data_IF_640643134563
#
_entry.id   IF_640643134563
#
_cell.length_a   1.000
_cell.length_b   1.000
_cell.length_c   1.000
_cell.angle_alpha   90.00
_cell.angle_beta   90.00
_cell.angle_gamma   90.00
#
_symmetry.space_group_name_H-M   'P 1'
#
loop_
_entity.id
_entity.type
_entity.pdbx_description
1 polymer ?
#
# COMPACT_ATOMS: atom_id res chain seq x y z
N UNK A 1 -22.43 14.20 -1.33
CA UNK A 1 -21.68 12.48 -0.53
C UNK A 1 -21.77 12.73 0.34
N UNK A 2 -22.35 12.20 1.05
CA UNK A 2 -22.23 11.71 3.12
C UNK A 2 -20.63 11.51 2.94
N UNK A 3 -20.04 12.63 3.41
CA UNK A 3 -18.91 12.31 4.77
C UNK A 3 -17.95 10.86 4.78
N UNK A 4 -18.95 9.99 5.20
CA UNK A 4 -19.22 8.56 5.63
C UNK A 4 -18.96 8.03 4.72
N UNK A 5 -19.68 8.19 3.52
CA UNK A 5 -19.38 7.58 2.08
C UNK A 5 -18.07 7.62 1.31
N UNK A 6 -17.50 8.52 1.62
CA UNK A 6 -16.57 8.65 1.09
C UNK A 6 -15.33 8.22 1.91
N UNK A 7 -15.13 8.24 3.28
CA UNK A 7 -14.01 7.70 4.03
C UNK A 7 -14.13 6.23 3.79
N UNK A 8 -15.12 5.47 3.95
CA UNK A 8 -15.47 3.99 3.57
C UNK A 8 -14.78 3.51 1.91
N UNK A 9 -15.45 4.45 1.05
CA UNK A 9 -14.98 4.03 -0.05
C UNK A 9 -13.55 4.15 -0.59
N UNK A 10 -12.70 4.80 0.43
CA UNK A 10 -11.38 5.24 0.42
C UNK A 10 -10.62 4.53 0.43
N UNK A 11 -11.37 3.52 1.85
CA UNK A 11 -10.66 2.61 2.79
C UNK A 11 -10.57 1.26 1.91
N UNK A 12 -11.58 0.93 1.16
CA UNK A 12 -12.22 -0.39 0.22
C UNK A 12 -10.68 -0.39 -1.08
N UNK A 13 -10.77 0.65 -1.37
CA UNK A 13 -9.87 1.46 -2.53
C UNK A 13 -9.08 1.07 -1.87
N UNK A 14 -8.12 1.75 -0.83
CA UNK A 14 -6.83 1.62 -0.13
C UNK A 14 -6.67 0.32 0.14
N UNK A 15 -7.36 -0.76 0.32
CA UNK A 15 -7.39 -1.93 1.00
C UNK A 15 -7.16 -3.17 -0.43
N UNK A 16 -7.66 -2.64 -1.57
CA UNK A 16 -7.43 -3.47 -2.71
C UNK A 16 -6.17 -3.16 -3.62
N UNK A 17 -6.24 -1.86 -3.14
CA UNK A 17 -4.25 -1.68 -4.14
C UNK A 17 -3.35 -2.12 -3.35
N UNK A 18 -3.40 -2.16 -1.89
CA UNK A 18 -2.47 -2.50 -1.37
C UNK A 18 -2.53 -3.67 -1.22
N UNK A 19 -3.62 -4.70 -1.73
CA UNK A 19 -3.52 -6.17 -1.57
C UNK A 19 -2.39 -6.52 -3.11
N UNK A 20 -2.96 -5.76 -3.89
CA UNK A 20 -2.16 -5.94 -5.27
C UNK A 20 -0.84 -5.45 -5.35
N UNK A 21 -0.55 -4.55 -4.59
CA UNK A 21 0.78 -4.40 -4.37
C UNK A 21 1.44 -5.27 -3.94
N UNK A 22 0.94 -5.80 -2.68
CA UNK A 22 2.07 -7.21 -2.23
C UNK A 22 1.98 -7.96 -2.76
N UNK A 23 1.12 -8.52 -3.17
CA UNK A 23 0.88 -9.86 -4.38
C UNK A 23 1.96 -9.73 -5.57
N UNK A 24 1.57 -8.58 -6.19
CA UNK A 24 2.80 -8.49 -7.23
C UNK A 24 3.83 -8.17 -6.54
N UNK A 25 4.24 -7.29 -5.44
CA UNK A 25 5.71 -7.41 -4.99
C UNK A 25 6.62 -8.54 -4.40
N UNK A 26 5.65 -9.57 -4.00
CA UNK A 26 5.91 -10.57 -3.29
C UNK A 26 6.44 -11.63 -4.62
N UNK A 27 5.93 -11.59 -5.77
CA UNK A 27 6.21 -12.27 -6.76
C UNK A 27 7.10 -11.59 -7.38
N UNK A 28 7.19 -10.59 -7.23
CA UNK A 28 8.75 -9.73 -7.81
C UNK A 28 10.15 -10.50 -7.02
N UNK A 29 9.44 -10.33 -5.99
CA UNK A 29 10.57 -10.79 -4.44
C UNK A 29 11.36 -11.81 -4.54
N UNK A 30 10.08 -12.70 -4.89
CA UNK A 30 10.65 -14.58 -4.98
C UNK A 30 11.29 -14.75 -6.24
N UNK A 31 10.87 -14.20 -7.57
CA UNK A 31 11.40 -14.18 -9.02
C UNK A 31 13.54 -13.75 -8.55
N UNK A 32 13.13 -12.45 -7.75
CA UNK A 32 14.60 -11.93 -7.65
C UNK A 32 15.31 -13.31 -6.62
N UNK A 33 15.16 -13.88 -6.06
CA UNK A 33 15.51 -14.92 -5.05
C UNK A 33 16.28 -15.85 -5.68
N UNK A 34 15.90 -16.35 -6.59
CA UNK A 34 15.05 -17.38 -7.68
C UNK A 34 16.38 -17.25 -8.48
N UNK A 35 17.02 -16.23 -8.94
CA UNK A 35 17.29 -15.90 -10.48
C UNK A 35 18.41 -14.84 -10.11
N UNK A 36 18.33 -14.48 -9.12
CA UNK A 36 19.40 -13.34 -8.57
C UNK A 36 19.13 -11.84 -9.28
N UNK A 37 20.23 -10.99 -9.34
CA UNK A 37 20.32 -9.85 -10.35
C UNK A 37 20.64 -9.87 -12.35
N UNK A 38 20.79 -11.43 -12.57
CA UNK A 38 20.99 -11.96 -13.64
C UNK A 38 19.53 -12.34 -14.29
N UNK A 39 18.03 -11.83 -13.69
CA UNK A 39 17.13 -11.90 -13.95
C UNK A 39 16.37 -11.39 -15.69
N UNK A 40 17.61 -9.91 -15.65
CA UNK A 40 17.52 -8.60 -16.27
C UNK A 40 16.79 -9.44 -17.86
N UNK A 41 15.48 -9.33 -17.72
CA UNK A 41 14.63 -9.56 -19.24
C UNK A 41 14.04 -10.27 -19.89
N UNK A 42 14.35 -11.84 -19.36
CA UNK A 42 13.78 -13.08 -20.08
C UNK A 42 12.76 -13.94 -19.17
N UNK A 43 13.01 -13.39 -17.61
CA UNK A 43 11.96 -14.03 -16.42
C UNK A 43 10.69 -14.18 -16.70
N UNK A 44 10.24 -15.27 -17.33
CA UNK A 44 8.30 -15.08 -17.03
C UNK A 44 7.86 -15.42 -15.98
N UNK A 45 7.31 -14.81 -15.58
CA UNK A 45 6.28 -15.29 -14.33
C UNK A 45 5.16 -15.36 -14.19
N UNK A 46 4.65 -16.71 -14.06
CA UNK A 46 3.31 -17.01 -14.59
C UNK A 46 3.17 -16.66 -15.99
N UNK A 47 4.04 -16.55 -16.87
CA UNK A 47 3.93 -16.62 -18.34
C UNK A 47 3.65 -15.15 -18.79
N UNK A 48 3.46 -14.41 -17.77
CA UNK A 48 3.62 -13.29 -18.05
C UNK A 48 5.36 -12.50 -18.18
N UNK A 49 5.81 -11.71 -18.89
CA UNK A 49 7.23 -10.92 -18.71
C UNK A 49 7.03 -10.09 -17.15
N UNK A 50 8.27 -10.39 -16.92
CA UNK A 50 9.07 -9.98 -15.42
C UNK A 50 8.61 -8.26 -15.37
N UNK A 51 8.59 -7.51 -16.71
CA UNK A 51 8.52 -5.94 -16.86
C UNK A 51 7.05 -5.49 -16.75
N UNK A 52 6.13 -6.60 -17.39
CA UNK A 52 5.03 -6.31 -16.62
C UNK A 52 4.70 -6.50 -15.41
N UNK A 53 4.86 -7.46 -14.96
CA UNK A 53 4.60 -7.07 -13.09
C UNK A 53 5.17 -5.89 -12.22
N UNK A 54 6.46 -5.25 -13.30
CA UNK A 54 6.95 -4.36 -12.32
C UNK A 54 6.09 -2.89 -12.99
N UNK A 55 5.68 -3.06 -14.09
CA UNK A 55 4.93 -2.07 -14.33
C UNK A 55 3.56 -1.96 -13.36
N UNK A 56 2.89 -3.13 -13.18
CA UNK A 56 1.63 -3.59 -12.33
C UNK A 56 2.04 -2.89 -11.10
N UNK A 57 2.83 -3.49 -10.56
CA UNK A 57 3.48 -3.28 -9.46
C UNK A 57 3.86 -1.75 -9.01
N UNK A 58 4.33 -1.12 -9.86
CA UNK A 58 4.55 0.58 -9.47
C UNK A 58 3.46 1.15 -9.55
N UNK A 59 2.92 0.67 -10.87
CA UNK A 59 1.52 1.49 -10.91
C UNK A 59 0.22 1.49 -9.59
N UNK A 60 0.67 0.49 -9.19
CA UNK A 60 -0.45 0.28 -7.64
C UNK A 60 0.05 0.89 -6.86
N UNK A 61 1.42 0.91 -6.54
CA UNK A 61 2.44 1.60 -5.34
C UNK A 61 1.80 2.81 -5.36
N UNK A 62 2.06 3.57 -6.52
CA UNK A 62 1.80 5.08 -6.87
C UNK A 62 0.53 5.45 -6.30
N UNK A 63 -0.38 4.34 -7.03
CA UNK A 63 -2.41 4.65 -6.72
C UNK A 63 -2.55 4.50 -4.84
N UNK A 64 -1.61 3.34 -4.25
CA UNK A 64 -1.37 3.37 -2.95
C UNK A 64 -0.80 4.49 -2.59
N UNK A 65 -0.14 5.08 -2.62
CA UNK A 65 0.32 6.40 -2.50
C UNK A 65 -0.58 7.67 -2.18
N UNK A 66 -0.95 7.73 -3.08
CA UNK A 66 -1.64 8.71 -3.32
C UNK A 66 -3.21 8.37 -2.61
N UNK A 67 -3.53 6.98 -2.44
CA UNK A 67 -4.82 7.15 -1.53
C UNK A 67 -4.58 7.36 -0.64
N UNK A 68 -3.75 6.97 -0.06
CA UNK A 68 -2.74 6.90 1.57
C UNK A 68 -2.81 8.51 1.90
N UNK A 69 -2.47 9.41 1.18
CA UNK A 69 -2.58 10.92 1.41
C UNK A 69 -3.50 11.38 1.11
N UNK A 70 -4.53 10.82 0.43
CA UNK A 70 -5.81 11.37 0.44
C UNK A 70 -6.94 10.55 1.91
N UNK A 71 -6.20 9.52 2.43
CA UNK A 71 -7.26 8.95 3.68
C UNK A 71 -6.55 9.44 4.64
N UNK A 72 -5.16 9.97 5.05
CA UNK A 72 -4.81 11.20 5.95
C UNK A 72 -5.30 12.40 6.24
N UNK A 73 -5.37 12.91 5.01
CA UNK A 73 -6.36 14.48 5.30
C UNK A 73 -7.32 14.70 5.35
N UNK A 74 -8.33 13.06 4.92
CA UNK A 74 -9.40 13.27 5.42
C UNK A 74 -9.61 12.71 7.09
N UNK A 75 -8.77 11.98 7.22
CA UNK A 75 -9.07 11.33 8.78
C UNK A 75 -8.17 11.92 9.52
N UNK A 76 -7.46 13.29 9.55
CA UNK A 76 -6.48 14.02 10.37
C UNK A 76 -6.49 14.13 11.63
N UNK A 77 -8.32 14.41 11.64
CA UNK A 77 -8.75 15.18 13.28
C UNK A 77 -8.43 13.82 13.98
N UNK A 78 -8.73 12.28 13.36
CA UNK A 78 -8.55 11.21 14.05
C UNK A 78 -6.75 11.34 14.21
N UNK A 79 -6.17 11.14 13.38
CA UNK A 79 -4.68 10.87 13.80
C UNK A 79 -4.56 12.06 14.59
N UNK A 80 -4.74 13.20 15.04
CA UNK A 80 -4.10 14.00 16.25
C UNK A 80 -4.69 13.45 17.18
N UNK A 81 -5.97 12.91 17.62
CA UNK A 81 -6.49 12.47 18.75
C UNK A 81 -6.23 11.17 19.31
N UNK A 82 -5.68 10.17 18.67
CA UNK A 82 -5.41 9.10 18.32
C UNK A 82 -3.66 9.56 18.87
N UNK A 83 -3.17 10.16 18.11
CA UNK A 83 -1.29 10.66 18.64
C UNK A 83 -1.63 11.03 20.09
N UNK A 84 -2.81 12.26 20.51
CA UNK A 84 -2.74 12.55 21.90
C UNK A 84 -3.37 11.51 22.84
N UNK A 85 -4.01 10.55 22.55
CA UNK A 85 -4.36 9.47 23.63
C UNK A 85 -2.89 8.56 24.17
N UNK A 86 -2.43 8.30 22.73
CA UNK A 86 -1.26 7.41 22.76
C UNK A 86 0.08 8.38 23.93
N UNK A 87 -0.02 9.48 23.39
CA UNK A 87 1.09 10.09 24.48
C UNK A 87 0.18 11.02 25.75
N UNK A 88 -0.69 11.27 25.94
CA UNK A 88 -1.56 11.77 27.26
C UNK A 88 -1.53 10.22 28.07
N UNK A 89 -1.49 8.95 27.82
CA UNK A 89 -1.75 7.86 28.53
C UNK A 89 -0.20 7.47 29.43
N UNK A 90 0.70 7.85 28.77
CA UNK A 90 2.16 8.18 29.12
C UNK A 90 1.81 8.70 30.83
N UNK A 91 1.75 9.97 30.45
CA UNK A 91 1.23 11.34 31.77
C UNK A 91 0.47 10.62 32.92
N UNK A 92 -0.65 9.72 33.05
CA UNK A 92 -1.81 8.98 33.96
C UNK A 92 -0.75 8.35 34.49
N UNK A 93 0.38 7.36 34.22
CA UNK A 93 0.83 6.21 34.98
C UNK A 93 2.03 5.84 35.62
N UNK A 94 2.38 7.45 36.19
CA UNK A 94 3.40 8.15 36.79
C UNK A 94 3.28 8.99 38.37
#
# INVERSE_FOLDING_TARGET
>A
MDRFIACYSIFILLTIVWVVATVTGFLLFINQLEYGCRALGRTLILGIPRKQWIAIHNYSSIAFTILGIAHLLINWRWVVNATKTIFSSKSRRR
#
